data_IF_804919469430
#
_entry.id   IF_804919469430
#
_cell.length_a   1.000
_cell.length_b   1.000
_cell.length_c   1.000
_cell.angle_alpha   90.00
_cell.angle_beta   90.00
_cell.angle_gamma   90.00
#
_symmetry.space_group_name_H-M   'P 1'
#
loop_
_entity.id
_entity.type
_entity.pdbx_description
1 polymer ?
#
# COMPACT_ATOMS: atom_id res chain seq x y z
N UNK A 1 13.44 -53.43 -31.22
CA UNK A 1 13.73 -51.82 -31.57
C UNK A 1 13.44 -51.67 -29.78
N UNK A 2 14.10 -50.66 -29.29
CA UNK A 2 14.02 -49.79 -27.93
C UNK A 2 13.68 -48.72 -28.49
N UNK A 3 12.48 -47.96 -27.70
CA UNK A 3 12.25 -47.00 -27.77
C UNK A 3 11.89 -45.92 -26.44
N UNK A 4 13.18 -44.75 -26.46
CA UNK A 4 12.93 -44.31 -25.48
C UNK A 4 11.89 -42.98 -24.72
N UNK A 5 11.67 -42.83 -23.55
CA UNK A 5 10.73 -41.96 -23.32
C UNK A 5 11.61 -40.58 -22.97
N UNK A 6 11.86 -39.73 -23.38
CA UNK A 6 12.40 -38.63 -23.10
C UNK A 6 11.28 -37.59 -22.53
N UNK A 7 11.45 -37.25 -21.28
CA UNK A 7 10.55 -36.18 -20.71
C UNK A 7 11.08 -35.04 -20.50
N UNK A 8 10.87 -34.10 -21.39
CA UNK A 8 11.04 -32.77 -21.89
C UNK A 8 10.01 -31.91 -21.03
N UNK A 9 10.90 -31.23 -19.66
CA UNK A 9 10.07 -30.26 -18.81
C UNK A 9 10.59 -29.06 -19.54
N UNK A 10 9.89 -28.05 -20.12
CA UNK A 10 10.27 -26.71 -20.39
C UNK A 10 9.81 -25.92 -18.88
N UNK A 11 10.90 -25.20 -18.08
CA UNK A 11 10.89 -24.22 -16.98
C UNK A 11 10.16 -22.77 -17.97
N UNK A 12 9.04 -22.59 -17.20
CA UNK A 12 8.49 -21.31 -17.38
C UNK A 12 9.36 -20.54 -17.13
N UNK A 13 9.39 -18.69 -18.29
CA UNK A 13 10.48 -18.14 -18.28
C UNK A 13 9.26 -17.08 -17.49
N UNK A 14 9.59 -16.22 -16.58
CA UNK A 14 8.88 -15.56 -16.32
C UNK A 14 8.73 -13.94 -17.32
N UNK A 15 7.65 -14.03 -18.03
CA UNK A 15 7.08 -13.21 -19.16
C UNK A 15 6.13 -12.21 -18.98
N UNK A 16 5.39 -12.44 -18.27
CA UNK A 16 4.22 -11.70 -17.84
C UNK A 16 4.37 -10.58 -16.32
N UNK A 17 4.18 -9.09 -16.67
CA UNK A 17 4.05 -8.58 -15.50
C UNK A 17 3.26 -8.88 -14.61
N UNK A 18 3.55 -8.42 -12.84
CA UNK A 18 2.63 -8.52 -12.22
C UNK A 18 1.69 -7.45 -12.06
N UNK A 19 0.16 -7.70 -11.90
CA UNK A 19 -0.94 -6.69 -12.35
C UNK A 19 -1.79 -6.50 -11.08
N UNK A 20 -1.39 -5.35 -10.58
CA UNK A 20 -3.10 -4.94 -9.68
C UNK A 20 -4.20 -4.99 -10.01
N UNK A 21 -4.78 -5.99 -9.02
CA UNK A 21 -6.25 -6.54 -9.90
C UNK A 21 -6.89 -4.98 -9.64
N UNK A 22 -6.89 -4.07 -9.19
CA UNK A 22 -7.82 -2.78 -8.83
C UNK A 22 -7.26 -1.51 -9.24
N UNK A 23 -7.56 -0.72 -10.05
CA UNK A 23 -6.86 0.53 -10.51
C UNK A 23 -6.77 1.52 -9.03
N UNK A 24 -7.93 1.55 -8.51
CA UNK A 24 -7.91 2.33 -7.48
C UNK A 24 -8.46 1.63 -5.97
N UNK A 25 -7.52 2.04 -5.11
CA UNK A 25 -7.99 1.58 -3.84
C UNK A 25 -8.14 2.36 -3.16
N UNK A 26 -9.33 1.92 -2.11
CA UNK A 26 -9.66 3.13 -0.79
C UNK A 26 -9.40 2.25 0.12
N UNK A 27 -9.19 3.09 1.28
CA UNK A 27 -9.13 2.31 2.80
C UNK A 27 -9.24 4.06 3.59
N UNK A 28 -9.56 3.34 4.97
CA UNK A 28 -9.76 3.94 6.04
C UNK A 28 -8.89 3.49 7.25
N UNK A 29 -8.28 4.48 8.24
CA UNK A 29 -7.48 4.12 9.47
C UNK A 29 -7.62 4.73 10.22
N UNK A 30 -7.67 4.20 11.23
CA UNK A 30 -8.12 5.18 12.76
C UNK A 30 -6.92 5.66 12.76
N UNK A 31 -6.68 7.39 13.63
CA UNK A 31 -5.64 7.75 14.21
C UNK A 31 -4.62 7.15 14.94
N UNK A 32 -5.67 6.67 15.90
CA UNK A 32 -5.28 5.23 17.30
C UNK A 32 -4.91 4.61 16.99
N UNK A 33 -4.58 3.83 15.53
CA UNK A 33 -4.73 2.69 14.91
C UNK A 33 -2.87 2.35 15.39
N UNK A 34 -3.21 1.16 15.85
CA UNK A 34 -1.84 0.89 16.25
C UNK A 34 -0.53 0.75 15.27
N UNK A 35 0.65 0.68 15.96
CA UNK A 35 1.84 0.51 14.57
C UNK A 35 1.93 -1.41 14.47
N UNK A 36 1.87 -1.48 12.87
CA UNK A 36 1.64 -3.01 12.76
C UNK A 36 0.29 -2.98 12.17
N UNK A 37 -0.58 -2.31 12.30
CA UNK A 37 -2.29 -2.43 12.17
C UNK A 37 -2.57 -2.55 10.40
N UNK A 38 -2.92 -3.56 9.80
CA UNK A 38 -2.82 -3.69 8.50
C UNK A 38 -4.11 -2.96 7.72
N UNK A 39 -4.04 -1.76 7.31
CA UNK A 39 -4.71 -1.19 6.86
C UNK A 39 -5.51 -1.31 5.25
N UNK A 40 -4.66 -2.16 4.54
CA UNK A 40 -5.25 -2.17 3.06
C UNK A 40 -4.26 -3.45 2.76
N UNK A 41 -4.88 -4.28 1.88
CA UNK A 41 -4.32 -5.45 1.33
C UNK A 41 -4.38 -5.12 -0.43
N UNK A 42 -3.44 -4.88 -0.90
CA UNK A 42 -3.06 -4.95 -2.53
C UNK A 42 -3.55 -6.46 -2.83
N UNK A 43 -4.07 -6.58 -4.09
CA UNK A 43 -4.39 -7.62 -4.56
C UNK A 43 -3.11 -7.35 -6.36
N UNK A 44 -2.68 -8.56 -6.41
CA UNK A 44 -1.93 -8.41 -7.11
C UNK A 44 -1.86 -10.31 -8.13
N UNK A 45 -1.99 -10.19 -9.51
CA UNK A 45 -2.14 -11.02 -9.91
C UNK A 45 -1.25 -11.06 -11.45
N UNK A 46 -0.15 -12.10 -11.03
CA UNK A 46 0.40 -12.57 -11.94
C UNK A 46 0.36 -13.74 -12.79
N UNK A 47 0.97 -13.83 -14.49
CA UNK A 47 0.18 -14.89 -15.46
C UNK A 47 0.99 -15.53 -15.22
N UNK A 48 2.55 -15.76 -15.26
CA UNK A 48 3.35 -16.88 -15.29
C UNK A 48 3.01 -17.90 -14.13
N UNK A 49 3.82 -18.96 -14.98
CA UNK A 49 3.36 -20.57 -14.32
C UNK A 49 3.84 -20.58 -12.89
N UNK A 50 5.18 -20.04 -12.78
CA UNK A 50 5.86 -20.23 -11.52
C UNK A 50 5.71 -18.75 -10.86
N UNK A 51 5.33 -18.97 -9.55
CA UNK A 51 4.93 -18.38 -8.70
C UNK A 51 6.42 -16.98 -8.01
N UNK A 52 5.94 -16.12 -9.17
CA UNK A 52 6.64 -14.53 -8.76
C UNK A 52 6.93 -14.28 -7.78
N UNK A 53 8.41 -13.97 -6.95
CA UNK A 53 8.15 -13.33 -5.42
C UNK A 53 8.34 -11.81 -5.87
N UNK A 54 6.90 -11.34 -5.37
CA UNK A 54 6.41 -9.94 -6.09
C UNK A 54 7.02 -8.72 -4.80
N UNK A 55 7.67 -8.08 -4.86
CA UNK A 55 8.36 -6.87 -4.15
C UNK A 55 7.52 -6.07 -4.19
N UNK A 56 7.09 -4.82 -2.96
CA UNK A 56 6.20 -3.82 -2.89
C UNK A 56 6.86 -2.57 -2.58
N UNK A 57 6.73 -1.84 -2.94
CA UNK A 57 7.62 -0.10 -2.84
C UNK A 57 6.57 0.76 -2.77
N UNK A 58 6.55 1.75 -1.60
CA UNK A 58 5.70 2.83 -1.74
C UNK A 58 7.00 3.89 -2.31
N UNK A 59 6.21 4.43 -3.61
CA UNK A 59 6.91 5.04 -4.44
C UNK A 59 6.90 6.70 -4.19
N UNK A 60 5.76 6.94 -3.83
CA UNK A 60 4.75 8.64 -3.80
C UNK A 60 3.85 8.21 -2.42
N UNK A 61 3.70 9.58 -1.89
CA UNK A 61 2.67 9.81 -1.33
C UNK A 61 2.80 9.74 0.19
N UNK A 62 4.04 9.06 1.11
CA UNK A 62 4.08 8.83 2.13
C UNK A 62 5.29 9.95 2.44
N UNK A 63 5.04 10.78 2.84
CA UNK A 63 6.58 11.45 2.98
C UNK A 63 6.95 12.03 4.28
N UNK A 64 6.21 11.01 5.64
CA UNK A 64 6.55 10.93 6.44
C UNK A 64 7.37 9.49 6.99
N UNK A 65 7.23 8.85 5.81
CA UNK A 65 7.43 7.51 5.82
C UNK A 65 6.53 6.71 7.07
N UNK A 66 5.14 7.02 7.29
CA UNK A 66 4.65 6.28 7.97
C UNK A 66 3.52 5.16 7.45
N UNK A 67 4.17 4.60 6.70
CA UNK A 67 3.31 3.38 6.12
C UNK A 67 4.59 2.67 5.56
N UNK A 68 4.21 1.39 5.13
CA UNK A 68 5.13 0.28 4.75
C UNK A 68 4.00 -0.75 4.27
N UNK A 69 4.49 -1.57 3.09
CA UNK A 69 3.98 -3.11 2.49
C UNK A 69 4.81 -3.91 2.65
N UNK A 70 4.30 -4.93 3.43
CA UNK A 70 4.91 -6.37 3.49
C UNK A 70 5.04 -6.82 2.05
N UNK A 71 5.67 -7.96 2.24
CA UNK A 71 5.85 -8.82 0.85
C UNK A 71 4.77 -9.95 0.87
N UNK A 72 3.71 -9.68 1.26
CA UNK A 72 2.19 -10.06 1.25
C UNK A 72 1.49 -9.93 0.61
N UNK A 73 1.83 -8.26 0.39
CA UNK A 73 1.01 -7.34 -0.34
C UNK A 73 0.05 -6.28 1.08
N UNK A 74 0.40 -6.37 1.86
CA UNK A 74 -0.26 -5.86 3.38
C UNK A 74 0.38 -4.62 3.32
N UNK A 75 -0.16 -3.18 3.34
CA UNK A 75 -0.04 -1.84 3.70
C UNK A 75 -0.34 -2.07 5.08
N UNK A 76 0.45 -1.73 5.92
CA UNK A 76 0.83 -1.66 7.22
C UNK A 76 0.97 0.02 7.67
N UNK A 77 0.82 0.19 9.17
CA UNK A 77 1.21 1.63 9.80
C UNK A 77 2.39 1.01 10.62
N UNK A 78 3.48 2.29 9.70
CA UNK A 78 4.55 1.53 10.82
C UNK A 78 5.32 2.82 11.75
N UNK A 79 4.40 3.92 11.31
CA UNK A 79 4.29 5.26 12.45
C UNK A 79 2.81 5.44 12.56
N UNK A 80 3.35 6.31 14.25
CA UNK A 80 1.76 6.65 14.59
C UNK A 80 0.99 7.84 13.17
N UNK A 81 -0.21 7.98 13.28
CA UNK A 81 -1.06 8.53 12.35
C UNK A 81 -1.43 10.03 13.38
N UNK A 82 -1.26 11.02 12.69
CA UNK A 82 -1.91 11.97 12.99
C UNK A 82 -2.70 12.90 12.19
N UNK A 83 -4.31 13.10 12.62
CA UNK A 83 -4.89 13.61 11.20
C UNK A 83 -4.94 15.24 11.02
N UNK A 84 -5.11 16.13 12.52
CA UNK A 84 -4.42 17.18 12.68
C UNK A 84 -3.36 17.57 11.65
N UNK A 85 -2.27 16.97 11.36
CA UNK A 85 -1.08 17.17 10.30
C UNK A 85 -1.25 16.70 8.95
N UNK A 86 -1.52 15.70 8.97
CA UNK A 86 -1.95 14.82 7.46
C UNK A 86 -3.28 14.24 7.48
N UNK A 87 -5.05 14.97 7.16
CA UNK A 87 -6.07 14.41 6.70
C UNK A 87 -6.40 13.47 5.86
N UNK A 88 -5.59 13.06 4.70
CA UNK A 88 -5.49 12.34 3.60
C UNK A 88 -3.88 11.78 3.56
N UNK A 89 -4.00 10.60 2.67
CA UNK A 89 -3.06 9.94 1.83
C UNK A 89 -3.04 9.94 0.27
N UNK A 90 -2.39 9.89 -0.13
CA UNK A 90 -2.53 9.35 -2.09
C UNK A 90 -1.38 8.53 -1.91
N UNK A 91 -1.28 7.68 -1.32
CA UNK A 91 -0.17 6.44 -2.03
C UNK A 91 -0.16 6.15 -3.41
N UNK A 92 1.17 5.98 -3.71
CA UNK A 92 1.81 5.42 -4.95
C UNK A 92 2.36 4.12 -4.72
N UNK A 93 2.18 2.70 -5.09
CA UNK A 93 3.17 1.27 -4.58
C UNK A 93 3.53 1.16 -5.98
N UNK A 94 4.57 0.93 -6.17
CA UNK A 94 5.25 -0.54 -7.05
C UNK A 94 5.47 -1.64 -6.87
N UNK A 95 4.95 -2.59 -7.79
CA UNK A 95 5.01 -3.71 -7.46
C UNK A 95 6.34 -4.47 -8.23
N UNK A 96 7.22 -5.10 -8.16
CA UNK A 96 7.98 -5.88 -8.91
C UNK A 96 8.44 -7.16 -8.49
N UNK A 97 8.84 -7.83 -9.90
CA UNK A 97 8.81 -9.20 -9.11
C UNK A 97 10.43 -9.83 -9.63
N UNK A 98 11.30 -8.28 -10.01
CA UNK A 98 12.74 -8.22 -10.57
C UNK A 98 13.13 -8.25 -11.51
N UNK A 99 11.90 -7.99 -12.71
CA UNK A 99 12.52 -8.22 -13.96
C UNK A 99 11.12 -6.77 -14.66
N UNK A 100 9.82 -7.37 -14.14
CA UNK A 100 9.12 -6.14 -14.49
C UNK A 100 8.50 -5.71 -13.55
N UNK A 101 8.14 -4.28 -13.77
CA UNK A 101 7.51 -3.46 -12.94
C UNK A 101 6.19 -2.80 -13.13
N UNK A 102 5.11 -2.67 -11.92
CA UNK A 102 4.02 -2.23 -12.65
C UNK A 102 3.90 -1.56 -11.04
N UNK A 103 2.81 0.01 -11.43
CA UNK A 103 2.82 0.78 -10.62
C UNK A 103 1.10 1.15 -10.36
N UNK A 104 0.54 1.00 -9.01
CA UNK A 104 -0.88 1.14 -8.74
C UNK A 104 -0.87 2.91 -8.51
N UNK A 105 -1.93 3.58 -9.47
CA UNK A 105 -1.96 4.76 -9.36
C UNK A 105 -2.87 5.37 -7.95
N UNK A 106 -2.57 5.91 -7.00
CA UNK A 106 -3.97 6.97 -6.22
C UNK A 106 -4.47 5.41 -5.11
N UNK A 107 -3.88 5.42 -3.87
CA UNK A 107 -4.30 4.43 -3.08
C UNK A 107 -5.34 5.90 -2.61
N UNK A 108 -6.34 6.49 -2.61
CA UNK A 108 -6.62 7.32 -1.54
C UNK A 108 -6.89 7.26 -0.17
N UNK A 109 -6.74 7.72 0.63
CA UNK A 109 -6.56 7.21 2.68
C UNK A 109 -7.40 7.94 2.52
N UNK A 110 -8.08 8.29 3.65
CA UNK A 110 -9.09 8.65 4.27
C UNK A 110 -8.55 8.69 5.75
N UNK A 111 -8.08 9.50 6.79
CA UNK A 111 -7.98 9.16 8.06
C UNK A 111 -9.71 9.70 8.96
N UNK A 112 -10.76 8.86 8.76
CA UNK A 112 -11.42 9.22 9.64
C UNK A 112 -12.27 8.15 10.45
N UNK A 113 -12.28 7.63 11.33
CA UNK A 113 -13.53 7.60 12.01
C UNK A 113 -13.73 7.77 13.84
N UNK A 114 -13.63 8.93 14.28
CA UNK A 114 -14.22 9.40 15.48
C UNK A 114 -13.01 8.75 16.59
N UNK A 115 -12.45 10.01 17.44
CA UNK A 115 -11.95 9.94 18.91
C UNK A 115 -11.63 11.41 18.95
N UNK A 116 -12.23 12.52 18.81
CA UNK A 116 -12.79 13.62 19.12
C UNK A 116 -13.59 14.65 18.37
N UNK A 117 -14.68 15.09 18.79
CA UNK A 117 -15.10 16.38 18.00
C UNK A 117 -13.89 17.51 18.06
N UNK A 118 -14.08 18.37 16.59
CA UNK A 118 -12.66 19.16 16.72
C UNK A 118 -12.40 20.15 18.32
N UNK A 119 -11.89 19.62 18.89
CA UNK A 119 -11.27 20.99 19.95
C UNK A 119 -10.22 22.30 19.37
N UNK A 120 -11.45 22.74 19.43
CA UNK A 120 -11.12 24.86 18.99
C UNK A 120 -10.15 24.54 19.92
N UNK A 121 -9.01 24.64 20.66
CA UNK A 121 -7.74 25.14 21.06
C UNK A 121 -7.22 26.43 20.48
N UNK A 122 -7.86 27.20 19.67
CA UNK A 122 -7.48 28.11 19.67
C UNK A 122 -8.10 29.55 20.71
N UNK A 123 -6.94 29.53 21.51
CA UNK A 123 -7.46 30.22 22.95
C UNK A 123 -7.88 31.43 22.48
N UNK A 124 -9.15 32.01 23.06
CA UNK A 124 -9.89 33.00 22.89
C UNK A 124 -8.84 34.22 22.81
N UNK A 125 -9.25 35.14 21.55
CA UNK A 125 -8.98 36.14 21.40
C UNK A 125 -10.02 37.28 22.57
N UNK A 126 -8.92 37.89 23.09
CA UNK A 126 -9.68 38.81 23.90
C UNK A 126 -8.81 40.17 23.10
N UNK A 127 -9.40 40.90 22.88
CA UNK A 127 -9.43 41.89 22.12
C UNK A 127 -9.89 42.94 23.33
N UNK A 128 -8.86 43.46 23.68
CA UNK A 128 -8.94 44.90 24.65
C UNK A 128 -9.17 46.20 23.63
N UNK A 129 -10.44 46.30 23.40
CA UNK A 129 -10.17 47.90 22.26
C UNK A 129 -10.89 48.74 23.88
N UNK A 130 -9.09 49.64 23.50
CA UNK A 130 -9.13 50.86 24.84
C UNK A 130 -9.98 51.54 23.86
#
# INVERSE_FOLDING_TARGET
MATTLINIKLRDYNDNPPVFQSQHYNGNAFENAAIGTVVLTLKIKDKDEEKSNIDFYIIDGDLQGQFQVTSSGNLTIKKPLDREIISSYQLTVLATDGKFTSKNLGINWCIDVNDNPPMCLKTKYTEMVL
#
